data_IF_489980863047
#
_entry.id   IF_489980863047
#
_cell.length_a   1.000
_cell.length_b   1.000
_cell.length_c   1.000
_cell.angle_alpha   90.00
_cell.angle_beta   90.00
_cell.angle_gamma   90.00
#
_symmetry.space_group_name_H-M   'P 1'
#
loop_
_entity.id
_entity.type
_entity.pdbx_description
1 polymer ?
#
# COMPACT_ATOMS: atom_id res chain seq x y z
N UNK A 1 -4.06 -16.99 16.69
CA UNK A 1 -5.49 -16.26 16.51
C UNK A 1 -5.00 -14.79 16.71
N UNK A 2 -4.84 -13.98 15.32
CA UNK A 2 -5.07 -12.53 15.32
C UNK A 2 -5.85 -11.75 15.45
N UNK A 3 -5.85 -10.87 16.19
CA UNK A 3 -7.22 -10.05 16.19
C UNK A 3 -7.80 -9.62 15.43
N UNK A 4 -8.49 -9.37 14.95
CA UNK A 4 -8.98 -8.98 13.82
C UNK A 4 -8.87 -6.83 13.68
N UNK A 5 -8.34 -6.51 13.80
CA UNK A 5 -7.86 -4.91 13.74
C UNK A 5 -6.37 -5.10 12.64
N UNK A 6 -7.41 -4.41 11.57
CA UNK A 6 -6.08 -4.11 10.81
C UNK A 6 -5.22 -2.94 10.90
N UNK A 7 -5.98 -2.26 11.55
CA UNK A 7 -5.50 -1.00 12.22
C UNK A 7 -4.21 -1.27 13.23
N UNK A 8 -4.26 -2.67 13.54
CA UNK A 8 -2.77 -3.28 14.82
C UNK A 8 -1.89 -3.87 13.82
N UNK A 9 -1.94 -4.30 12.33
CA UNK A 9 -0.87 -4.70 11.49
C UNK A 9 0.31 -3.65 11.31
N UNK A 10 -0.18 -2.24 10.63
CA UNK A 10 0.29 -1.52 10.86
C UNK A 10 0.89 -0.63 12.06
N UNK A 11 0.63 -0.83 13.10
CA UNK A 11 1.01 -0.65 14.77
C UNK A 11 1.47 -1.99 15.71
N UNK A 12 1.63 -3.19 14.93
CA UNK A 12 2.32 -4.53 15.44
C UNK A 12 3.88 -3.80 15.47
N UNK A 13 4.52 -3.81 16.45
CA UNK A 13 6.16 -3.40 16.87
C UNK A 13 6.94 -4.68 17.37
N UNK A 14 6.37 -5.93 17.27
CA UNK A 14 6.97 -7.09 17.79
C UNK A 14 6.11 -7.75 18.56
N UNK A 15 6.68 -8.80 19.64
CA UNK A 15 6.35 -9.64 20.73
C UNK A 15 7.04 -9.19 21.70
N UNK A 16 6.02 -9.19 22.80
CA UNK A 16 7.25 -9.31 24.16
C UNK A 16 6.58 -10.58 25.11
N UNK A 17 7.41 -10.95 25.57
CA UNK A 17 7.27 -12.74 25.69
C UNK A 17 6.20 -13.39 25.61
N UNK A 18 6.21 -13.38 23.68
CA UNK A 18 5.23 -14.62 23.27
C UNK A 18 4.10 -13.70 22.89
N UNK A 19 3.78 -12.50 23.46
CA UNK A 19 2.50 -11.95 23.42
C UNK A 19 2.73 -10.77 22.53
N UNK A 20 1.80 -10.53 21.34
CA UNK A 20 1.54 -9.29 20.26
C UNK A 20 1.46 -8.12 21.13
N UNK A 21 2.16 -7.38 20.74
CA UNK A 21 2.27 -5.51 20.98
C UNK A 21 1.51 -5.08 20.26
N UNK A 22 0.13 -4.79 20.57
CA UNK A 22 -0.57 -3.90 19.76
C UNK A 22 0.31 -2.23 20.12
N UNK A 23 -0.40 -1.23 19.28
CA UNK A 23 -0.28 -0.02 19.74
C UNK A 23 -0.98 0.62 20.73
N UNK A 24 -1.66 0.47 20.83
CA UNK A 24 -3.01 0.65 22.06
C UNK A 24 -2.21 0.02 23.24
N UNK A 25 -1.51 -0.99 23.51
CA UNK A 25 -0.67 -1.23 24.78
C UNK A 25 0.30 -0.77 24.90
N UNK A 26 1.33 0.32 23.75
CA UNK A 26 2.59 0.91 24.41
C UNK A 26 2.05 2.12 24.59
N UNK A 27 0.96 2.61 24.32
CA UNK A 27 0.26 3.62 24.59
C UNK A 27 -0.13 3.78 25.85
N UNK A 28 -0.46 2.81 26.36
CA UNK A 28 -0.72 2.71 28.20
C UNK A 28 0.28 2.40 28.45
N UNK A 29 1.37 2.45 27.61
CA UNK A 29 3.11 2.47 28.45
C UNK A 29 3.77 3.44 28.30
N UNK A 30 3.10 4.84 27.49
CA UNK A 30 3.29 6.09 27.91
C UNK A 30 4.46 6.30 25.85
N UNK A 31 3.91 5.50 25.36
CA UNK A 31 4.26 5.49 23.61
C UNK A 31 2.98 6.33 22.77
N UNK A 32 3.37 7.22 22.29
CA UNK A 32 1.97 8.03 21.40
C UNK A 32 2.28 7.06 19.29
N UNK A 33 1.82 6.26 19.50
CA UNK A 33 2.10 5.79 17.92
C UNK A 33 0.99 6.42 17.36
N UNK A 34 -0.20 7.08 17.67
CA UNK A 34 -0.76 7.84 16.06
C UNK A 34 0.22 8.94 15.98
N UNK A 35 1.33 9.21 16.53
CA UNK A 35 2.23 10.89 15.91
C UNK A 35 3.55 9.76 15.73
N UNK A 36 3.94 8.78 16.14
CA UNK A 36 5.33 8.38 16.51
C UNK A 36 5.93 8.06 14.85
N UNK A 37 5.94 8.97 13.86
CA UNK A 37 6.70 8.64 12.29
C UNK A 37 7.47 9.63 12.41
N UNK A 38 8.59 9.10 11.53
CA UNK A 38 9.91 10.03 11.26
C UNK A 38 9.18 10.60 10.22
N UNK A 39 9.38 11.86 10.28
CA UNK A 39 9.25 12.94 8.85
C UNK A 39 10.54 13.38 8.09
N UNK A 40 11.20 13.17 7.11
CA UNK A 40 12.57 13.59 6.43
C UNK A 40 12.36 15.13 6.01
N UNK A 41 12.06 16.22 6.82
CA UNK A 41 12.03 17.03 6.86
C UNK A 41 12.89 18.26 6.49
N UNK A 42 13.86 17.42 7.42
CA UNK A 42 15.19 18.62 7.86
C UNK A 42 16.79 17.92 7.82
N UNK A 43 16.58 16.40 7.88
CA UNK A 43 17.36 15.51 7.85
C UNK A 43 17.88 15.45 9.34
N UNK A 44 16.50 15.55 10.40
CA UNK A 44 17.20 15.50 11.64
C UNK A 44 16.55 14.00 11.89
N UNK A 45 17.25 13.35 12.67
CA UNK A 45 16.51 11.55 13.53
C UNK A 45 15.36 11.65 14.20
N UNK A 46 14.39 12.33 13.49
CA UNK A 46 12.84 12.89 14.53
C UNK A 46 11.85 11.89 13.90
N UNK A 47 10.93 11.60 15.10
CA UNK A 47 9.51 11.27 14.46
C UNK A 47 8.45 12.51 14.34
N UNK A 48 7.81 12.38 14.38
CA UNK A 48 6.31 13.84 14.02
C UNK A 48 6.63 14.50 15.09
N UNK A 49 6.86 14.19 16.07
CA UNK A 49 6.60 14.81 17.51
C UNK A 49 8.07 15.87 17.51
N UNK A 50 9.03 15.42 16.94
CA UNK A 50 10.22 15.86 17.15
C UNK A 50 11.03 14.89 18.04
N UNK A 51 10.34 13.56 18.43
CA UNK A 51 11.41 12.65 19.14
C UNK A 51 12.21 11.93 18.66
N UNK A 52 13.18 11.66 18.89
CA UNK A 52 14.67 11.19 18.49
C UNK A 52 14.13 9.46 17.94
N UNK A 53 14.39 9.07 16.69
CA UNK A 53 14.32 7.28 16.18
C UNK A 53 15.15 6.49 17.21
N UNK A 54 16.68 6.90 17.96
CA UNK A 54 17.08 6.33 18.89
C UNK A 54 16.38 6.05 20.40
N UNK A 55 15.29 6.92 20.40
CA UNK A 55 14.00 6.07 21.43
C UNK A 55 13.50 4.78 21.15
N UNK A 56 12.59 4.43 19.85
CA UNK A 56 12.64 3.56 19.45
C UNK A 56 13.56 2.39 19.67
N UNK A 57 14.70 2.26 19.26
CA UNK A 57 15.92 1.43 19.10
C UNK A 57 15.74 0.57 20.32
N UNK A 58 15.89 2.00 21.35
CA UNK A 58 16.41 1.55 23.08
C UNK A 58 14.98 0.89 23.60
N UNK A 59 13.88 1.04 22.82
CA UNK A 59 12.94 0.74 23.36
C UNK A 59 12.52 -0.81 23.16
N UNK A 60 13.08 -1.10 22.32
CA UNK A 60 12.77 -2.22 21.09
C UNK A 60 13.67 -3.19 22.13
N UNK A 61 14.83 -2.62 22.56
CA UNK A 61 15.89 -3.65 23.26
C UNK A 61 15.67 -3.92 24.33
N UNK A 62 14.94 -2.43 25.26
CA UNK A 62 14.48 -2.80 26.44
C UNK A 62 13.25 -3.32 26.90
N UNK A 63 12.39 -3.90 26.33
CA UNK A 63 11.37 -4.34 26.07
C UNK A 63 11.77 -5.74 25.38
N UNK A 64 12.83 -6.18 25.15
CA UNK A 64 13.48 -7.83 24.87
C UNK A 64 12.17 -7.67 23.41
N UNK A 65 11.75 -7.27 22.34
CA UNK A 65 11.47 -7.22 20.95
C UNK A 65 12.01 -8.31 20.01
N UNK A 66 11.77 -9.68 19.75
CA UNK A 66 12.11 -10.04 18.55
C UNK A 66 12.22 -9.42 17.44
N UNK A 67 11.39 -8.74 16.71
CA UNK A 67 11.32 -8.13 15.58
C UNK A 67 10.21 -7.32 15.45
N UNK A 68 10.60 -5.93 14.17
CA UNK A 68 9.96 -4.47 14.21
C UNK A 68 9.10 -5.38 12.99
N UNK A 69 8.53 -5.09 12.95
CA UNK A 69 7.32 -4.70 11.67
C UNK A 69 7.18 -2.97 11.30
N UNK A 70 7.51 -2.58 9.85
CA UNK A 70 7.51 -1.24 9.32
C UNK A 70 6.15 -1.45 8.48
N UNK A 71 5.16 -0.88 8.70
CA UNK A 71 3.85 -0.28 8.22
C UNK A 71 4.36 0.78 7.13
N UNK A 72 4.77 2.08 7.37
CA UNK A 72 4.25 3.27 6.68
C UNK A 72 6.04 3.67 5.97
N UNK A 73 5.81 3.80 4.08
CA UNK A 73 6.81 4.15 3.65
C UNK A 73 7.74 4.90 3.90
N UNK A 74 7.40 6.16 4.25
CA UNK A 74 8.02 7.60 4.88
C UNK A 74 9.23 6.67 5.32
N UNK A 75 9.30 6.28 6.91
CA UNK A 75 10.21 5.70 7.67
C UNK A 75 11.42 4.78 7.35
N UNK A 76 10.42 4.07 6.17
CA UNK A 76 11.42 3.12 5.19
C UNK A 76 12.13 3.86 4.66
N UNK A 77 12.00 4.88 3.82
CA UNK A 77 12.55 6.18 3.32
C UNK A 77 13.96 6.49 3.76
N UNK A 78 13.22 7.19 5.40
CA UNK A 78 14.10 7.73 6.23
C UNK A 78 15.33 6.72 6.69
N UNK A 79 15.49 5.59 6.21
CA UNK A 79 16.39 4.37 6.90
C UNK A 79 16.03 4.11 8.26
N UNK A 80 15.05 3.84 8.72
CA UNK A 80 14.48 3.22 10.30
C UNK A 80 15.50 1.95 10.03
N UNK A 81 15.20 0.82 9.06
CA UNK A 81 15.83 -0.31 8.81
C UNK A 81 16.85 -0.18 9.10
N UNK A 82 17.81 0.37 8.03
CA UNK A 82 19.81 1.05 8.81
C UNK A 82 19.83 1.11 10.35
N UNK A 83 18.83 1.88 10.88
CA UNK A 83 19.50 2.25 11.77
C UNK A 83 18.98 1.18 13.27
N UNK A 84 17.76 0.60 12.89
CA UNK A 84 17.57 -0.86 13.62
C UNK A 84 18.69 -1.97 13.59
N UNK A 85 18.92 -2.21 12.26
CA UNK A 85 20.28 -3.24 11.83
C UNK A 85 21.54 -3.00 12.69
N UNK A 86 21.43 -1.48 12.44
CA UNK A 86 23.50 -0.90 12.98
C UNK A 86 22.98 -1.07 14.90
N UNK A 87 21.31 -1.01 15.40
CA UNK A 87 21.66 -1.27 17.02
C UNK A 87 21.28 -2.75 16.96
N UNK A 88 21.66 -3.59 16.39
CA UNK A 88 21.63 -5.16 16.44
C UNK A 88 20.27 -5.84 17.08
N UNK A 89 19.30 -4.94 16.54
CA UNK A 89 17.57 -5.14 16.54
C UNK A 89 17.00 -5.57 14.97
N UNK A 90 16.57 -6.67 14.83
CA UNK A 90 15.47 -7.57 13.90
C UNK A 90 14.45 -6.35 13.26
N UNK A 91 14.67 -6.19 11.94
CA UNK A 91 13.42 -5.63 11.84
C UNK A 91 12.75 -5.93 10.27
N UNK A 92 11.71 -5.91 9.56
CA UNK A 92 11.03 -6.47 9.02
C UNK A 92 10.66 -4.95 8.03
N UNK A 93 11.28 -5.05 7.28
CA UNK A 93 11.30 -3.51 6.24
C UNK A 93 12.91 -3.47 5.37
N UNK A 94 12.68 -2.90 3.93
CA UNK A 94 13.88 -2.54 3.28
C UNK A 94 14.47 -1.66 3.71
N UNK A 95 15.46 -1.72 3.46
CA UNK A 95 16.57 -0.80 4.01
C UNK A 95 16.31 0.69 3.15
N UNK A 96 16.87 1.62 3.61
CA UNK A 96 16.46 3.19 2.72
C UNK A 96 16.86 3.18 1.48
N UNK A 97 18.09 2.59 0.59
CA UNK A 97 18.50 2.34 -0.90
C UNK A 97 17.40 1.49 -1.47
N UNK A 98 16.86 0.27 -1.11
CA UNK A 98 15.30 -0.63 -1.28
C UNK A 98 14.32 0.27 -1.48
N UNK A 99 14.40 1.13 0.37
CA UNK A 99 12.89 1.95 -0.07
C UNK A 99 12.85 3.06 -1.29
N UNK A 100 13.99 3.49 -1.98
CA UNK A 100 13.87 4.10 -3.02
C UNK A 100 13.14 3.42 -4.32
N UNK A 101 12.94 2.26 -4.45
CA UNK A 101 12.09 2.01 -5.35
C UNK A 101 10.50 2.03 -5.28
N UNK A 102 9.96 3.01 -4.03
CA UNK A 102 8.58 3.95 -3.57
C UNK A 102 9.13 4.99 -3.67
N UNK A 103 9.91 5.32 -2.83
CA UNK A 103 10.39 6.95 -2.38
C UNK A 103 10.56 8.20 -3.99
N UNK A 104 10.88 7.13 -4.82
CA UNK A 104 11.35 7.94 -6.20
C UNK A 104 11.01 7.15 -7.85
N UNK A 105 9.77 7.58 -8.14
CA UNK A 105 9.46 6.93 -9.61
C UNK A 105 10.76 6.91 -10.35
N UNK A 106 11.48 8.08 -10.64
CA UNK A 106 12.60 7.81 -11.53
C UNK A 106 13.72 6.82 -11.33
N UNK A 107 14.11 6.30 -9.58
CA UNK A 107 14.65 5.60 -8.85
C UNK A 107 14.04 4.07 -9.59
N UNK A 108 13.04 3.55 -9.25
CA UNK A 108 12.37 2.67 -9.78
C UNK A 108 12.14 2.44 -11.46
N UNK A 109 11.88 2.98 -11.68
CA UNK A 109 11.45 2.50 -13.87
C UNK A 109 13.49 2.65 -14.03
N UNK A 110 14.40 3.13 -13.81
CA UNK A 110 15.35 2.95 -14.04
C UNK A 110 16.08 1.54 -13.53
N UNK A 111 15.75 1.13 -12.29
CA UNK A 111 16.17 -0.02 -11.27
C UNK A 111 15.41 -1.23 -12.97
N UNK A 112 13.89 -1.03 -12.88
CA UNK A 112 13.17 -1.83 -14.24
C UNK A 112 13.60 -1.55 -15.19
N UNK A 113 13.96 -0.64 -16.00
CA UNK A 113 14.80 -0.38 -17.21
C UNK A 113 16.12 -1.39 -17.30
N UNK A 114 17.13 -1.45 -16.18
CA UNK A 114 18.23 -2.02 -16.01
C UNK A 114 18.11 -3.43 -16.02
N UNK A 115 17.35 -4.11 -15.46
CA UNK A 115 16.80 -5.34 -15.20
C UNK A 115 16.04 -6.12 -16.34
N UNK A 116 15.29 -5.21 -17.36
CA UNK A 116 14.24 -5.32 -18.01
C UNK A 116 13.14 -6.07 -17.53
N UNK A 117 12.86 -5.10 -16.62
CA UNK A 117 11.67 -5.46 -16.09
C UNK A 117 10.48 -4.64 -16.75
N UNK A 118 9.21 -4.93 -17.48
CA UNK A 118 8.46 -4.68 -18.61
C UNK A 118 7.52 -3.49 -17.42
N UNK A 119 7.82 -2.09 -17.98
CA UNK A 119 7.12 -0.87 -17.54
C UNK A 119 6.63 -0.38 -18.56
N UNK A 120 5.94 0.62 -18.37
CA UNK A 120 5.54 1.87 -19.64
C UNK A 120 6.77 2.45 -20.41
N UNK A 121 7.11 3.06 -21.22
CA UNK A 121 7.61 3.78 -21.63
C UNK A 121 7.69 5.13 -21.09
N UNK A 122 8.74 5.61 -20.68
CA UNK A 122 8.64 6.73 -19.60
C UNK A 122 9.95 7.83 -19.84
N UNK A 123 10.05 8.73 -19.81
CA UNK A 123 11.01 10.01 -19.45
C UNK A 123 11.25 10.87 -18.51
N UNK A 124 11.99 11.72 -17.86
CA UNK A 124 12.17 12.24 -16.38
C UNK A 124 12.70 13.20 -16.79
N UNK A 125 12.30 14.48 -16.35
CA UNK A 125 12.52 15.95 -16.94
C UNK A 125 12.62 16.77 -15.74
N UNK A 126 13.84 17.24 -15.49
CA UNK A 126 14.47 18.19 -14.34
C UNK A 126 13.75 19.99 -14.55
N UNK A 127 12.93 19.98 -15.75
CA UNK A 127 12.59 21.17 -15.96
C UNK A 127 10.88 21.18 -16.68
N UNK A 128 10.37 22.38 -16.68
CA UNK A 128 8.83 22.25 -16.99
C UNK A 128 9.20 22.06 -18.58
N UNK A 129 9.80 23.57 -18.89
CA UNK A 129 10.24 23.34 -20.44
C UNK A 129 10.88 22.26 -21.25
N UNK A 130 11.59 21.35 -20.49
CA UNK A 130 12.31 20.63 -20.94
C UNK A 130 11.02 19.31 -21.22
N UNK A 131 10.30 19.06 -19.89
CA UNK A 131 9.14 18.15 -19.84
C UNK A 131 7.78 18.57 -20.70
N UNK A 132 7.60 20.19 -20.86
CA UNK A 132 6.73 20.37 -22.37
C UNK A 132 7.22 20.14 -23.62
N UNK A 133 8.26 19.88 -23.63
CA UNK A 133 8.98 19.68 -25.07
C UNK A 133 9.16 18.55 -25.02
N UNK A 134 9.26 17.88 -24.27
CA UNK A 134 9.32 16.43 -24.61
C UNK A 134 7.90 15.38 -24.77
N UNK A 135 6.76 16.22 -24.84
CA UNK A 135 5.24 16.07 -24.72
C UNK A 135 4.91 15.03 -26.28
N UNK A 136 5.95 15.86 -27.25
CA UNK A 136 5.95 15.52 -28.64
C UNK A 136 6.12 14.02 -29.07
N UNK A 137 6.49 12.91 -27.91
CA UNK A 137 7.16 12.10 -28.13
C UNK A 137 6.34 11.01 -27.47
N UNK A 138 5.34 11.35 -27.28
CA UNK A 138 4.18 10.91 -26.09
C UNK A 138 2.58 11.03 -27.02
N UNK A 139 1.76 9.75 -26.87
CA UNK A 139 1.01 10.26 -27.15
C UNK A 139 -0.34 10.16 -26.18
N UNK A 140 -1.14 10.57 -26.30
CA UNK A 140 -2.44 11.40 -25.24
C UNK A 140 -3.20 9.80 -25.26
N UNK A 141 -3.94 9.75 -24.22
CA UNK A 141 -3.50 10.53 -23.10
C UNK A 141 -2.25 9.96 -22.10
N UNK A 142 -1.16 11.33 -21.69
CA UNK A 142 -0.17 10.79 -21.08
C UNK A 142 -0.20 11.27 -19.98
N UNK A 143 0.89 10.34 -18.84
CA UNK A 143 0.81 10.12 -17.53
C UNK A 143 1.87 10.70 -17.10
N UNK A 144 1.11 11.54 -16.17
CA UNK A 144 2.29 12.38 -15.45
C UNK A 144 2.65 12.26 -14.23
N UNK A 145 3.62 11.90 -13.37
CA UNK A 145 4.11 11.54 -12.23
C UNK A 145 5.03 12.82 -11.61
N UNK A 146 4.87 13.12 -10.53
CA UNK A 146 5.67 13.61 -9.06
C UNK A 146 6.53 12.40 -9.17
N UNK A 147 7.49 12.97 -9.08
CA UNK A 147 8.92 11.56 -8.05
C UNK A 147 9.51 12.40 -6.73
N UNK A 148 8.91 10.90 -6.05
CA UNK A 148 8.88 11.50 -4.47
C UNK A 148 7.76 10.60 -4.22
N UNK A 149 7.53 10.33 -2.85
CA UNK A 149 6.26 10.30 -1.65
C UNK A 149 4.85 11.05 -1.99
N UNK A 150 3.95 10.74 -2.96
CA UNK A 150 2.54 11.46 -3.29
C UNK A 150 1.57 11.20 -2.67
N UNK A 151 1.42 9.80 -1.53
CA UNK A 151 0.43 9.17 -1.01
C UNK A 151 -1.00 8.63 -2.52
N UNK A 152 -0.49 8.62 -3.64
CA UNK A 152 -1.56 8.20 -4.52
C UNK A 152 -1.71 9.39 -5.24
N UNK A 153 -1.39 11.08 -5.23
CA UNK A 153 -2.33 12.27 -5.32
C UNK A 153 -1.23 12.83 -6.12
N UNK A 154 -0.21 12.08 -6.24
CA UNK A 154 0.98 12.91 -7.68
C UNK A 154 1.19 12.23 -8.74
N UNK A 155 -0.21 11.78 -9.59
CA UNK A 155 -0.41 10.84 -10.50
C UNK A 155 -1.58 11.79 -11.31
N UNK A 156 -1.47 12.22 -12.53
CA UNK A 156 -2.45 13.11 -13.65
C UNK A 156 -2.11 12.49 -14.84
N UNK A 157 -3.60 11.68 -15.17
CA UNK A 157 -3.45 11.34 -16.45
C UNK A 157 -3.91 12.44 -17.32
N UNK A 158 -3.37 13.11 -18.13
CA UNK A 158 -3.76 13.86 -18.90
C UNK A 158 -3.81 13.87 -20.61
N UNK A 159 -5.23 14.09 -20.84
CA UNK A 159 -6.15 13.98 -22.20
C UNK A 159 -5.49 14.60 -23.37
N UNK A 160 -4.78 15.51 -22.93
CA UNK A 160 -4.48 16.52 -24.54
C UNK A 160 -3.46 17.39 -23.78
N UNK A 161 -2.77 18.03 -24.88
CA UNK A 161 -1.67 18.97 -24.51
C UNK A 161 -2.02 19.98 -23.47
N UNK A 162 -3.32 20.81 -23.58
CA UNK A 162 -3.16 22.12 -22.53
C UNK A 162 -3.07 21.63 -20.98
N UNK A 163 -4.01 20.22 -20.98
CA UNK A 163 -3.90 19.73 -19.33
C UNK A 163 -2.22 19.22 -18.81
N UNK A 164 -1.55 18.90 -19.87
CA UNK A 164 -0.45 18.18 -19.76
C UNK A 164 0.43 19.37 -19.23
N UNK A 165 0.93 20.51 -20.06
CA UNK A 165 1.04 21.52 -20.15
C UNK A 165 0.86 22.38 -18.70
N UNK A 166 -0.17 22.63 -18.40
CA UNK A 166 -0.56 23.14 -17.12
C UNK A 166 -0.12 22.11 -15.77
N UNK A 167 -0.33 21.00 -15.76
CA UNK A 167 -0.17 19.87 -14.93
C UNK A 167 1.63 20.31 -14.61
N UNK A 168 2.08 20.24 -15.80
CA UNK A 168 3.78 20.20 -15.74
C UNK A 168 4.21 21.59 -15.22
N UNK A 169 3.43 22.28 -14.95
CA UNK A 169 3.63 23.75 -14.71
C UNK A 169 3.33 24.25 -12.88
N UNK A 170 2.55 23.31 -13.11
CA UNK A 170 1.83 23.54 -11.52
C UNK A 170 2.70 22.45 -10.61
N UNK A 171 3.33 21.38 -10.75
CA UNK A 171 4.22 20.57 -10.47
C UNK A 171 5.19 21.12 -9.83
N UNK A 172 6.25 21.80 -11.12
CA UNK A 172 7.18 22.52 -10.77
C UNK A 172 7.25 23.74 -10.31
N UNK A 173 6.12 24.13 -10.74
CA UNK A 173 5.62 25.71 -8.99
C UNK A 173 5.63 25.45 -8.05
N UNK A 174 5.13 24.23 -8.23
CA UNK A 174 4.76 23.57 -6.27
C UNK A 174 6.07 22.52 -5.90
N UNK A 175 7.20 22.90 -6.37
CA UNK A 175 8.50 22.61 -5.87
C UNK A 175 9.53 21.01 -6.16
N UNK A 176 8.88 20.31 -7.13
CA UNK A 176 8.97 19.07 -7.76
C UNK A 176 10.42 19.84 -8.53
N UNK A 177 11.39 18.70 -8.44
CA UNK A 177 12.82 18.52 -8.65
C UNK A 177 12.62 18.36 -10.18
N UNK A 178 11.62 17.17 -10.18
CA UNK A 178 11.65 15.96 -11.06
C UNK A 178 10.18 15.60 -11.65
N UNK A 179 9.84 14.94 -12.96
CA UNK A 179 8.72 14.83 -13.14
C UNK A 179 8.70 13.57 -14.60
N UNK A 180 8.59 12.63 -13.98
CA UNK A 180 8.43 11.67 -15.02
C UNK A 180 6.74 11.60 -15.80
N UNK A 181 7.69 11.76 -17.05
CA UNK A 181 6.20 11.31 -18.23
C UNK A 181 6.32 9.76 -18.60
N UNK A 182 5.03 9.25 -18.70
CA UNK A 182 4.93 7.79 -18.98
C UNK A 182 3.55 7.77 -20.37
N UNK A 183 3.82 6.53 -20.82
CA UNK A 183 2.76 6.10 -21.89
C UNK A 183 1.59 5.66 -20.49
N UNK A 184 0.14 5.93 -21.01
CA UNK A 184 -0.76 5.72 -20.61
C UNK A 184 -1.24 4.01 -21.08
N UNK A 185 -0.93 2.92 -19.63
CA UNK A 185 -1.01 1.45 -20.38
C UNK A 185 -2.45 1.90 -20.02
N UNK A 186 -3.12 0.71 -21.01
CA UNK A 186 -4.76 0.37 -20.38
C UNK A 186 -4.82 -1.17 -20.63
N UNK A 187 -5.41 -1.32 -19.35
CA UNK A 187 -6.10 -3.04 -19.11
C UNK A 187 -6.51 -3.05 -17.49
N UNK A 188 -6.77 -4.20 -17.25
CA UNK A 188 -7.09 -4.49 -15.42
C UNK A 188 -6.14 -4.17 -14.58
N UNK A 189 -5.73 -3.51 -13.59
CA UNK A 189 -5.04 -3.22 -12.46
C UNK A 189 -5.44 -4.29 -11.41
N UNK A 190 -3.78 -4.84 -11.43
CA UNK A 190 -3.92 -5.94 -10.31
C UNK A 190 -2.59 -5.93 -9.17
N UNK A 191 -3.09 -6.52 -8.10
CA UNK A 191 -1.83 -5.92 -7.08
C UNK A 191 -1.32 -7.54 -6.40
N UNK A 192 0.10 -7.58 -6.51
CA UNK A 192 0.80 -8.60 -6.32
C UNK A 192 1.65 -8.67 -5.15
N UNK A 193 2.10 -9.24 -4.09
CA UNK A 193 2.46 -9.13 -3.03
C UNK A 193 3.86 -10.05 -3.16
N UNK A 194 4.87 -9.74 -2.89
CA UNK A 194 6.22 -10.83 -2.52
C UNK A 194 7.14 -10.43 -1.01
N UNK A 195 6.68 -11.44 -0.39
CA UNK A 195 7.76 -11.28 1.35
C UNK A 195 9.25 -11.63 0.66
N UNK A 196 10.26 -10.56 0.80
CA UNK A 196 11.65 -11.17 0.12
C UNK A 196 12.50 -10.69 1.63
N UNK A 197 12.92 -11.85 1.51
CA UNK A 197 14.67 -12.27 2.36
C UNK A 197 15.71 -12.62 1.44
N UNK A 198 16.46 -11.14 1.56
CA UNK A 198 17.69 -11.11 0.53
C UNK A 198 17.77 -12.13 -0.87
N UNK A 199 17.50 -13.47 -0.94
CA UNK A 199 17.59 -13.76 -2.50
C UNK A 199 16.41 -14.75 -2.37
N UNK A 200 15.71 -14.76 -1.44
CA UNK A 200 14.55 -15.66 -1.28
C UNK A 200 13.56 -14.85 -1.29
N UNK A 201 11.85 -15.40 -1.66
CA UNK A 201 10.98 -15.02 -1.65
C UNK A 201 9.68 -15.72 -1.57
N UNK A 202 8.43 -15.54 -1.34
CA UNK A 202 7.23 -16.43 -1.40
C UNK A 202 5.90 -15.03 -1.74
N UNK A 203 5.21 -15.41 -2.67
CA UNK A 203 4.50 -14.86 -3.32
C UNK A 203 3.37 -14.76 -2.07
N UNK A 204 2.65 -13.97 -1.99
CA UNK A 204 1.13 -13.99 -1.19
C UNK A 204 0.06 -13.71 -2.36
N UNK A 205 -1.45 -14.20 -1.85
CA UNK A 205 -2.59 -13.86 -2.61
C UNK A 205 -2.21 -12.56 -3.42
N UNK A 206 -3.21 -12.94 -4.77
CA UNK A 206 -3.46 -11.02 -5.26
C UNK A 206 -5.07 -10.75 -4.69
N UNK A 207 -4.51 -9.54 -5.31
CA UNK A 207 -6.13 -8.78 -4.78
C UNK A 207 -5.90 -7.51 -6.06
N UNK A 208 -7.50 -6.94 -6.49
CA UNK A 208 -7.78 -5.98 -7.11
C UNK A 208 -8.07 -4.50 -6.48
N UNK A 209 -7.65 -3.69 -6.32
CA UNK A 209 -7.94 -2.57 -5.37
C UNK A 209 -9.07 -1.53 -6.84
N UNK A 210 -10.02 -0.79 -5.84
CA UNK A 210 -10.31 0.25 -6.95
C UNK A 210 -9.77 1.54 -6.48
N UNK A 211 -9.35 2.26 -7.65
CA UNK A 211 -8.10 3.57 -6.95
C UNK A 211 -9.09 4.70 -7.30
N UNK A 212 -10.25 4.79 -8.11
CA UNK A 212 -11.34 6.00 -8.72
C UNK A 212 -12.05 6.30 -7.59
N UNK A 213 -12.55 7.19 -7.51
CA UNK A 213 -13.26 7.49 -5.76
C UNK A 213 -14.89 7.14 -6.59
N UNK A 214 -14.90 7.31 -7.48
CA UNK A 214 -16.62 7.37 -7.86
C UNK A 214 -16.52 5.69 -8.41
N UNK A 215 -18.30 5.29 -8.38
CA UNK A 215 -18.73 4.13 -9.02
C UNK A 215 -18.54 4.32 -10.80
N UNK A 216 -18.06 3.22 -11.27
CA UNK A 216 -17.61 2.93 -12.73
C UNK A 216 -16.12 3.73 -12.90
N UNK A 217 -15.62 3.49 -12.11
CA UNK A 217 -14.07 4.63 -11.92
C UNK A 217 -14.14 5.63 -12.82
N UNK A 218 -14.56 6.48 -11.98
CA UNK A 218 -15.30 7.74 -11.90
C UNK A 218 -14.46 8.57 -10.83
N UNK A 219 -13.82 10.30 -11.52
CA UNK A 219 -13.49 11.11 -10.49
C UNK A 219 -12.21 10.79 -10.73
N UNK A 220 -11.38 11.60 -9.45
CA UNK A 220 -9.73 11.34 -8.89
C UNK A 220 -9.31 10.28 -8.49
N UNK A 221 -8.06 9.95 -8.45
CA UNK A 221 -7.21 8.88 -7.75
C UNK A 221 -7.36 8.85 -6.10
N UNK A 222 -7.43 7.61 -5.77
CA UNK A 222 -7.77 7.79 -3.90
C UNK A 222 -6.15 7.04 -3.41
N UNK A 223 -6.02 6.61 -2.14
CA UNK A 223 -5.82 5.61 -1.69
C UNK A 223 -6.11 3.71 -1.85
N UNK A 224 -7.28 4.34 -2.57
CA UNK A 224 -8.14 3.10 -2.72
C UNK A 224 -9.93 3.10 -1.96
N UNK A 225 -10.54 2.85 -3.13
CA UNK A 225 -12.04 2.44 -2.33
C UNK A 225 -12.37 1.40 -1.44
N UNK A 226 -11.53 0.14 -1.69
CA UNK A 226 -12.09 -0.93 -1.53
C UNK A 226 -11.45 -1.98 -2.80
N UNK A 227 -11.48 -3.61 -1.95
CA UNK A 227 -10.69 -4.49 -2.97
C UNK A 227 -10.97 -5.76 -2.37
N UNK A 228 -10.61 -6.45 -3.04
CA UNK A 228 -10.82 -7.92 -3.34
C UNK A 228 -9.80 -9.22 -3.50
N UNK A 229 -10.26 -10.20 -2.99
CA UNK A 229 -8.91 -11.49 -3.42
C UNK A 229 -10.14 -12.95 -3.09
N UNK A 230 -9.89 -13.47 -3.46
CA UNK A 230 -9.03 -14.38 -5.04
C UNK A 230 -9.33 -13.33 -6.07
N UNK A 231 -8.55 -13.08 -7.50
CA UNK A 231 -9.11 -12.28 -8.99
C UNK A 231 -9.65 -13.65 -9.59
N UNK A 232 -10.78 -14.34 -9.92
CA UNK A 232 -11.47 -15.04 -10.51
C UNK A 232 -10.94 -14.95 -12.27
N UNK A 233 -11.00 -13.96 -12.39
CA UNK A 233 -11.08 -13.43 -14.31
C UNK A 233 -9.45 -13.15 -14.17
N UNK A 234 -8.56 -13.59 -13.46
CA UNK A 234 -7.37 -13.72 -13.55
C UNK A 234 -6.27 -15.39 -14.16
N UNK A 235 -6.54 -15.30 -15.30
CA UNK A 235 -5.95 -16.62 -15.39
C UNK A 235 -4.79 -17.00 -15.00
N UNK A 236 -4.54 -18.65 -14.58
CA UNK A 236 -3.86 -18.93 -14.33
C UNK A 236 -2.18 -19.10 -14.81
N UNK A 237 -2.44 -18.57 -15.83
CA UNK A 237 -1.33 -18.81 -16.81
C UNK A 237 -0.71 -17.37 -16.89
N UNK A 238 -1.57 -16.16 -16.68
CA UNK A 238 -1.38 -14.92 -16.88
C UNK A 238 -0.55 -14.48 -15.45
N UNK A 239 -1.19 -14.89 -14.41
CA UNK A 239 -0.52 -15.39 -13.40
C UNK A 239 1.03 -15.63 -13.34
N UNK A 240 1.39 -16.70 -13.68
CA UNK A 240 2.71 -17.28 -14.24
C UNK A 240 3.60 -16.26 -14.41
N UNK A 241 3.20 -16.01 -15.84
CA UNK A 241 4.02 -15.12 -16.58
C UNK A 241 4.12 -13.91 -15.81
N UNK A 242 3.31 -13.38 -15.16
CA UNK A 242 3.81 -12.55 -14.30
C UNK A 242 4.85 -12.48 -13.43
N UNK A 243 5.03 -13.82 -12.62
CA UNK A 243 5.60 -14.25 -11.89
C UNK A 243 7.08 -14.40 -12.71
N UNK A 244 7.11 -14.60 -13.78
CA UNK A 244 8.22 -15.35 -14.47
C UNK A 244 8.91 -13.96 -15.62
N UNK A 245 8.36 -13.14 -16.08
CA UNK A 245 8.69 -11.73 -16.35
C UNK A 245 8.54 -10.80 -15.68
N UNK A 246 8.28 -10.34 -14.45
CA UNK A 246 8.21 -9.22 -13.63
C UNK A 246 8.92 -9.85 -11.91
N UNK A 247 8.49 -10.93 -11.58
CA UNK A 247 8.68 -11.25 -10.22
C UNK A 247 10.13 -11.60 -10.23
N UNK A 248 10.63 -12.58 -10.83
CA UNK A 248 11.35 -13.54 -11.23
C UNK A 248 12.55 -12.26 -11.58
N UNK A 249 12.39 -11.47 -12.39
CA UNK A 249 13.59 -10.16 -12.67
C UNK A 249 13.78 -9.10 -12.03
N UNK A 250 12.60 -9.05 -11.15
CA UNK A 250 12.45 -8.03 -10.28
C UNK A 250 13.89 -8.58 -8.68
N UNK A 251 13.42 -9.78 -8.37
CA UNK A 251 14.03 -10.52 -7.08
C UNK A 251 15.42 -10.64 -7.77
N UNK A 252 16.06 -10.84 -9.15
CA UNK A 252 17.43 -10.96 -9.50
C UNK A 252 18.11 -9.41 -9.48
N UNK A 253 17.36 -8.56 -9.82
CA UNK A 253 17.46 -7.22 -10.18
C UNK A 253 18.12 -6.70 -8.23
N UNK A 254 17.51 -7.42 -7.33
CA UNK A 254 17.68 -6.95 -5.75
C UNK A 254 18.88 -7.61 -5.91
N UNK A 255 18.76 -8.79 -5.62
CA UNK A 255 20.66 -9.64 -5.53
C UNK A 255 21.52 -9.00 -5.93
N UNK A 256 21.48 -8.50 -7.64
CA UNK A 256 22.40 -7.85 -8.42
C UNK A 256 22.89 -7.18 -8.47
N UNK A 257 21.74 -6.07 -7.79
CA UNK A 257 22.12 -4.43 -6.97
C UNK A 257 22.56 -4.50 -6.16
N UNK A 258 22.63 -5.98 -5.04
CA UNK A 258 22.90 -5.29 -3.42
C UNK A 258 21.81 -4.49 -2.38
N UNK A 259 20.77 -5.02 -2.97
CA UNK A 259 19.78 -4.29 -1.88
C UNK A 259 19.81 -4.65 -0.48
N UNK A 260 20.04 -5.58 0.02
CA UNK A 260 19.80 -6.22 0.89
C UNK A 260 18.11 -5.99 1.24
N UNK A 261 17.31 -6.60 0.68
CA UNK A 261 15.75 -6.46 0.64
C UNK A 261 15.06 -7.47 2.15
N UNK A 262 14.54 -7.34 2.96
CA UNK A 262 13.88 -7.84 3.84
C UNK A 262 12.90 -7.59 4.37
N UNK A 263 11.54 -7.80 3.63
CA UNK A 263 9.84 -7.12 3.91
C UNK A 263 9.17 -7.74 2.73
N UNK A 264 7.94 -6.48 2.96
CA UNK A 264 7.06 -7.03 1.95
C UNK A 264 7.50 -5.98 0.27
N UNK A 265 7.56 -6.37 -0.60
CA UNK A 265 7.07 -5.50 -2.05
C UNK A 265 6.06 -5.95 -2.96
N UNK A 266 5.17 -5.35 -2.99
CA UNK A 266 4.10 -4.46 -3.35
C UNK A 266 4.62 -4.27 -4.94
N UNK A 267 3.94 -5.06 -6.13
CA UNK A 267 3.98 -4.54 -7.28
C UNK A 267 2.38 -4.20 -7.92
N UNK A 268 2.23 -3.20 -8.33
CA UNK A 268 1.20 -2.85 -8.97
C UNK A 268 1.11 -3.28 -10.72
N UNK A 269 0.43 -3.65 -11.14
CA UNK A 269 0.62 -4.45 -12.56
C UNK A 269 -0.48 -3.71 -13.39
N UNK A 270 -0.09 -3.68 -14.78
CA UNK A 270 -0.99 -3.20 -15.66
C UNK A 270 -1.32 -4.86 -16.56
N UNK A 271 -2.47 -5.33 -16.97
CA UNK A 271 -2.01 -6.32 -17.99
C UNK A 271 -2.87 -5.79 -19.03
N UNK A 272 -1.73 -5.48 -19.81
CA UNK A 272 -2.38 -4.90 -21.48
C UNK A 272 -2.84 -5.86 -22.43
N UNK A 273 -2.71 -5.84 -23.58
CA UNK A 273 -3.06 -6.68 -24.80
C UNK A 273 -1.37 -7.04 -25.26
N UNK A 274 -0.60 -6.55 -24.74
CA UNK A 274 0.89 -7.02 -25.15
C UNK A 274 1.65 -7.70 -24.01
N UNK A 275 1.03 -8.06 -22.84
CA UNK A 275 1.60 -8.75 -21.61
C UNK A 275 1.20 -7.49 -20.36
N UNK A 276 1.69 -8.54 -19.42
CA UNK A 276 1.92 -7.19 -18.16
C UNK A 276 3.15 -5.90 -17.71
N UNK A 277 2.34 -5.07 -17.62
CA UNK A 277 4.10 -4.24 -17.01
C UNK A 277 3.45 -4.26 -15.94
N UNK A 278 4.47 -3.58 -15.09
CA UNK A 278 4.54 -2.96 -13.59
C UNK A 278 4.63 -1.19 -14.10
N UNK A 279 3.54 -0.69 -12.74
CA UNK A 279 2.78 0.47 -12.99
C UNK A 279 3.85 1.60 -11.91
N UNK A 280 4.17 0.52 -10.55
CA UNK A 280 4.61 0.82 -9.50
C UNK A 280 5.16 0.13 -8.58
N UNK A 281 6.46 0.05 -7.71
CA UNK A 281 6.61 -0.36 -6.24
C UNK A 281 5.83 0.23 -5.45
N UNK A 282 5.43 -0.62 -4.15
CA UNK A 282 5.39 -0.02 -2.84
C UNK A 282 6.26 -0.74 -1.86
N UNK A 283 6.88 -0.39 -1.29
CA UNK A 283 7.79 -1.16 -0.45
C UNK A 283 7.03 -1.80 1.18
N UNK A 284 5.99 -2.00 1.41
CA UNK A 284 5.34 -2.46 2.23
C UNK A 284 3.60 -3.17 1.53
N UNK A 285 3.43 -3.59 2.67
CA UNK A 285 1.57 -4.08 2.52
C UNK A 285 0.75 -2.71 1.45
N UNK A 286 -0.24 -3.00 0.96
CA UNK A 286 -1.09 -2.43 0.19
C UNK A 286 -2.31 -2.08 1.53
N UNK A 287 -2.71 -0.56 1.27
CA UNK A 287 -4.03 -0.61 2.08
C UNK A 287 -4.54 -0.33 0.86
N UNK A 288 -5.67 -0.57 0.18
CA UNK A 288 -6.72 -1.39 1.15
C UNK A 288 -6.53 -3.09 1.07
N UNK A 289 -5.34 -3.53 0.02
CA UNK A 289 -5.69 -4.57 -0.40
C UNK A 289 -4.95 -5.81 1.16
N UNK A 290 -4.36 -5.24 2.00
CA UNK A 290 -3.61 -6.14 2.88
C UNK A 290 -4.89 -6.75 3.95
N UNK A 291 -5.99 -6.05 4.30
CA UNK A 291 -7.23 -6.38 4.64
C UNK A 291 -8.17 -7.55 4.17
N UNK A 292 -8.05 -7.71 2.42
CA UNK A 292 -8.39 -9.01 1.90
C UNK A 292 -7.16 -9.89 1.58
N UNK A 293 -6.15 -10.18 1.36
CA UNK A 293 -4.75 -10.63 1.38
C UNK A 293 -4.64 -11.51 2.37
N UNK A 294 -4.52 -10.94 3.42
CA UNK A 294 -3.68 -11.96 4.65
C UNK A 294 -4.99 -12.59 5.58
N UNK A 295 -6.53 -12.53 5.44
CA UNK A 295 -7.60 -13.75 5.76
C UNK A 295 -7.81 -14.83 5.07
N UNK A 296 -7.03 -14.67 3.83
CA UNK A 296 -6.96 -15.93 2.51
C UNK A 296 -5.24 -16.62 2.75
N UNK A 297 -4.42 -16.59 3.97
CA UNK A 297 -3.24 -16.98 4.65
C UNK A 297 -3.50 -18.12 5.18
N UNK A 298 -3.29 -19.29 5.30
CA UNK A 298 -3.65 -20.35 6.45
C UNK A 298 -2.02 -20.32 7.49
N UNK A 299 -1.09 -20.03 6.79
CA UNK A 299 0.18 -19.84 7.19
C UNK A 299 0.05 -18.97 8.65
N UNK A 300 0.24 -18.90 9.69
CA UNK A 300 0.85 -18.35 10.88
C UNK A 300 2.04 -17.12 9.98
N UNK A 301 1.68 -16.13 10.13
CA UNK A 301 2.18 -14.63 9.04
C UNK A 301 3.31 -14.53 9.56
N UNK A 302 2.92 -14.73 11.12
CA UNK A 302 4.53 -13.56 12.04
C UNK A 302 5.88 -14.61 12.06
N UNK A 303 5.25 -16.19 11.62
CA UNK A 303 6.34 -17.35 11.07
C UNK A 303 6.82 -17.04 10.15
N UNK A 304 5.95 -16.42 9.10
CA UNK A 304 6.53 -15.96 7.81
C UNK A 304 7.59 -14.58 8.25
N UNK A 305 7.14 -13.82 9.13
CA UNK A 305 8.49 -12.55 8.95
C UNK A 305 9.38 -13.07 9.88
N UNK A 306 9.03 -14.05 10.61
CA UNK A 306 10.34 -14.48 11.63
C UNK A 306 11.52 -15.42 10.93
N UNK A 307 10.58 -16.00 9.73
CA UNK A 307 12.27 -16.71 8.92
C UNK A 307 12.79 -15.63 7.93
N UNK A 308 12.08 -14.74 7.91
CA UNK A 308 11.85 -13.81 6.72
C UNK A 308 13.65 -12.65 7.51
N UNK A 309 12.95 -12.29 8.84
CA UNK A 309 14.03 -11.13 9.29
C UNK A 309 15.15 -12.16 10.24
N UNK A 310 15.23 -13.80 10.12
CA UNK A 310 16.45 -14.40 10.31
C UNK A 310 17.11 -14.93 8.98
N UNK A 311 16.88 -14.06 8.00
CA UNK A 311 17.18 -15.13 6.64
C UNK A 311 17.40 -16.68 6.24
N UNK A 312 16.06 -17.11 7.05
CA UNK A 312 15.52 -18.75 6.67
C UNK A 312 15.19 -18.95 5.91
N UNK A 313 14.78 -19.92 5.21
CA UNK A 313 13.81 -20.56 4.04
C UNK A 313 12.68 -20.14 4.21
N UNK A 314 11.86 -19.13 3.29
CA UNK A 314 10.74 -19.08 3.63
C UNK A 314 9.99 -20.13 2.91
N UNK A 315 8.45 -20.48 4.10
CA UNK A 315 7.61 -20.94 3.90
C UNK A 315 6.73 -20.90 2.40
N UNK A 316 6.45 -21.80 2.17
CA UNK A 316 5.75 -21.42 0.58
C UNK A 316 4.02 -21.30 1.44
N UNK A 317 3.44 -20.09 0.92
CA UNK A 317 2.38 -19.86 1.19
C UNK A 317 1.05 -20.74 0.74
N UNK A 318 0.15 -20.58 1.80
CA UNK A 318 -0.92 -21.96 1.43
C UNK A 318 -2.17 -20.15 1.53
N UNK A 319 -2.92 -21.00 0.44
CA UNK A 319 -4.51 -19.97 0.48
C UNK A 319 -5.34 -21.10 0.79
N UNK A 320 -6.20 -20.17 1.46
CA UNK A 320 -7.71 -20.65 1.83
C UNK A 320 -8.08 -20.47 0.48
N UNK A 321 -9.31 -21.15 0.57
CA UNK A 321 -10.73 -21.14 -0.86
C UNK A 321 -11.59 -20.06 -0.03
N UNK A 322 -11.87 -19.17 0.81
CA UNK A 322 -12.23 -18.20 0.87
C UNK A 322 -11.80 -17.09 0.50
N UNK A 323 -13.44 -16.33 -0.35
CA UNK A 323 -13.31 -15.38 -0.44
C UNK A 323 -13.44 -13.78 -0.12
N UNK A 324 -12.44 -12.80 0.27
CA UNK A 324 -12.41 -11.58 0.97
C UNK A 324 -12.72 -10.32 0.13
N UNK A 325 -13.66 -9.69 0.70
CA UNK A 325 -14.13 -8.48 0.03
C UNK A 325 -14.30 -7.27 1.10
N UNK A 326 -14.15 -6.42 0.64
CA UNK A 326 -13.96 -5.12 1.65
C UNK A 326 -14.22 -3.63 1.14
N UNK A 327 -14.90 -2.69 1.54
CA UNK A 327 -15.36 -1.50 1.30
C UNK A 327 -14.71 -0.64 1.71
N UNK A 328 -14.04 0.61 1.61
CA UNK A 328 -13.67 1.87 2.26
C UNK A 328 -14.90 2.35 2.10
N UNK A 329 -15.41 2.96 3.37
CA UNK A 329 -16.24 4.43 3.89
C UNK A 329 -15.28 5.78 4.27
N UNK A 330 -15.22 6.51 3.44
CA UNK A 330 -14.70 8.08 3.95
C UNK A 330 -15.85 8.74 3.75
N UNK A 331 -14.62 10.06 4.51
CA UNK A 331 -15.81 11.31 4.48
C UNK A 331 -15.84 11.88 3.67
N UNK A 332 -16.99 12.67 3.43
CA UNK A 332 -17.47 13.71 2.55
C UNK A 332 -15.87 15.00 1.82
N UNK A 333 -16.04 14.62 0.26
CA UNK A 333 -14.95 15.87 0.13
C UNK A 333 -13.98 14.60 -0.18
N UNK A 334 -13.36 13.52 0.44
CA UNK A 334 -12.32 12.77 -0.03
C UNK A 334 -11.63 12.72 -1.90
N UNK A 335 -11.22 12.29 -2.20
CA UNK A 335 -9.18 12.60 -1.53
C UNK A 335 -9.01 14.25 -1.41
N UNK A 336 -9.73 15.25 -2.26
CA UNK A 336 -9.13 16.34 -2.00
C UNK A 336 -9.42 17.46 -0.79
N UNK A 337 -10.70 17.47 -0.06
CA UNK A 337 -11.10 18.43 1.38
C UNK A 337 -11.89 17.56 2.16
N UNK A 338 -11.41 16.19 2.31
CA UNK A 338 -11.95 15.66 3.50
C UNK A 338 -12.43 15.99 4.88
N UNK A 339 -13.43 15.90 5.02
CA UNK A 339 -14.44 16.61 6.12
C UNK A 339 -14.23 16.09 7.59
N UNK A 340 -13.43 17.10 8.59
CA UNK A 340 -12.73 16.15 9.39
C UNK A 340 -14.14 16.32 10.48
N UNK A 341 -13.52 15.45 11.82
CA UNK A 341 -14.48 15.75 12.83
C UNK A 341 -16.21 14.82 12.74
N UNK A 342 -16.00 14.23 11.98
CA UNK A 342 -17.01 13.14 11.40
C UNK A 342 -17.75 12.46 12.03
N UNK A 343 -19.05 12.42 12.71
CA UNK A 343 -20.20 11.90 13.38
C UNK A 343 -20.41 10.45 13.28
N UNK A 344 -19.62 9.56 13.73
CA UNK A 344 -19.93 8.03 12.78
C UNK A 344 -20.83 7.04 14.36
N UNK A 345 -20.19 7.80 15.26
CA UNK A 345 -21.14 6.80 16.77
C UNK A 345 -20.75 5.21 16.60
N UNK A 346 -21.18 4.46 17.17
CA UNK A 346 -21.38 3.25 17.26
C UNK A 346 -21.69 2.64 16.13
N UNK A 347 -20.95 1.69 15.57
CA UNK A 347 -21.01 0.72 14.58
C UNK A 347 -21.20 -0.53 15.19
N UNK A 348 -22.80 -0.82 14.33
CA UNK A 348 -22.99 -2.40 15.03
C UNK A 348 -22.63 -3.71 14.57
N UNK A 349 -22.31 -5.04 15.24
CA UNK A 349 -21.41 -6.13 15.21
C UNK A 349 -22.49 -6.62 13.70
N UNK A 350 -21.64 -7.31 13.17
CA UNK A 350 -22.13 -7.86 11.42
C UNK A 350 -22.20 -9.01 11.78
N UNK A 351 -23.50 -10.19 11.25
CA UNK A 351 -22.70 -11.60 11.40
C UNK A 351 -21.84 -12.48 10.57
N UNK A 352 -21.25 -11.32 9.00
CA UNK A 352 -20.54 -11.97 8.53
C UNK A 352 -19.52 -10.79 7.86
N UNK A 353 -19.45 -10.43 9.16
CA UNK A 353 -18.51 -8.55 8.52
C UNK A 353 -17.92 -8.46 10.13
N UNK A 354 -16.40 -8.20 9.36
CA UNK A 354 -15.99 -6.84 9.79
C UNK A 354 -15.41 -6.15 9.97
N UNK A 355 -14.47 -4.64 11.12
CA UNK A 355 -14.44 -3.72 10.05
C UNK A 355 -12.82 -3.10 10.87
N UNK A 356 -12.22 -2.98 9.85
CA UNK A 356 -10.54 -2.53 10.01
C UNK A 356 -11.00 -0.57 10.39
N UNK A 357 -10.50 -0.42 11.39
CA UNK A 357 -10.54 1.15 11.38
C UNK A 357 -9.77 1.74 10.91
N UNK A 358 -9.67 2.98 10.13
CA UNK A 358 -8.46 4.03 9.79
C UNK A 358 -8.09 5.29 10.18
N UNK A 359 -8.90 6.66 9.55
CA UNK A 359 -8.48 7.79 10.07
C UNK A 359 -9.75 7.91 11.18
N UNK A 360 -10.31 7.29 12.40
CA UNK A 360 -11.24 7.52 13.79
C UNK A 360 -10.07 7.63 14.59
N UNK A 361 -11.01 8.58 15.54
CA UNK A 361 -10.64 8.61 17.17
C UNK A 361 -11.75 8.38 18.14
N UNK A 362 -11.71 8.38 19.25
CA UNK A 362 -12.75 8.22 20.55
C UNK A 362 -12.92 6.66 20.75
N UNK A 363 -14.03 6.13 20.68
CA UNK A 363 -14.65 4.55 21.57
C UNK A 363 -15.25 4.03 20.43
N UNK A 364 -15.28 3.04 20.55
CA UNK A 364 -16.57 2.00 19.91
C UNK A 364 -18.01 2.36 19.88
N UNK A 365 -18.00 3.30 21.48
CA UNK A 365 -19.17 3.59 21.51
C UNK A 365 -19.69 5.01 20.80
N UNK A 366 -18.42 5.86 20.69
CA UNK A 366 -18.76 7.55 19.85
C UNK A 366 -17.31 7.35 19.29
N UNK A 367 -17.29 6.82 17.91
CA UNK A 367 -16.33 7.60 16.63
C UNK A 367 -16.53 8.72 15.93
N UNK A 368 -15.35 8.77 16.30
CA UNK A 368 -15.38 10.44 14.72
C UNK A 368 -14.59 10.20 14.20
N UNK A 369 -15.18 10.23 12.77
CA UNK A 369 -14.16 9.85 11.32
C UNK A 369 -13.15 11.68 11.92
N UNK A 370 -11.59 11.21 11.23
CA UNK A 370 -10.78 12.26 11.43
C UNK A 370 -10.28 12.59 10.18
N UNK A 371 -11.18 12.23 9.07
CA UNK A 371 -11.01 12.93 7.74
C UNK A 371 -10.43 11.87 6.72
N UNK A 372 -10.39 11.75 5.50
CA UNK A 372 -9.92 10.64 4.92
C UNK A 372 -10.97 9.57 4.72
N UNK A 373 -10.20 7.97 4.66
CA UNK A 373 -10.53 6.81 4.77
C UNK A 373 -10.75 6.77 6.48
N UNK A 374 -12.36 6.52 6.80
CA UNK A 374 -12.56 6.34 7.96
C UNK A 374 -12.37 4.78 8.42
N UNK A 375 -13.20 4.05 8.03
CA UNK A 375 -12.72 2.71 8.25
C UNK A 375 -13.32 1.67 6.81
N UNK A 376 -12.78 0.25 6.64
CA UNK A 376 -13.33 -0.68 5.94
C UNK A 376 -14.02 -1.53 6.49
N UNK A 377 -15.30 -1.96 5.72
CA UNK A 377 -15.87 -3.42 6.13
C UNK A 377 -15.87 -4.15 5.35
N UNK A 378 -15.35 -5.55 6.23
CA UNK A 378 -14.91 -6.75 5.01
C UNK A 378 -15.86 -7.53 5.83
N UNK A 379 -16.04 -8.82 4.57
CA UNK A 379 -16.44 -10.09 4.51
C UNK A 379 -15.54 -11.09 4.00
N UNK A 380 -15.85 -11.95 4.84
CA UNK A 380 -14.96 -13.42 4.37
C UNK A 380 -16.24 -14.38 3.89
N UNK A 381 -16.24 -15.04 2.61
CA UNK A 381 -17.22 -15.97 2.29
C UNK A 381 -16.95 -16.84 1.19
N UNK A 382 -17.72 -17.97 1.25
CA UNK A 382 -17.40 -19.07 -0.10
C UNK A 382 -17.31 -18.38 -1.04
N UNK A 383 -17.86 -16.90 -1.82
CA UNK A 383 -17.39 -17.08 -3.14
C UNK A 383 -17.77 -15.09 -3.01
N UNK A 384 -17.15 -14.16 -4.17
CA UNK A 384 -16.80 -13.12 -4.21
C UNK A 384 -18.45 -12.29 -3.86
N UNK A 385 -19.25 -12.96 -4.63
CA UNK A 385 -21.05 -12.61 -5.00
C UNK A 385 -21.70 -12.76 -3.65
N UNK A 386 -21.33 -13.68 -2.05
CA UNK A 386 -21.55 -13.64 -1.36
C UNK A 386 -20.94 -12.73 0.06
N UNK A 387 -19.69 -11.90 -0.24
CA UNK A 387 -19.03 -11.39 0.50
C UNK A 387 -19.02 -10.01 0.33
N UNK A 388 -19.45 -9.55 -1.44
CA UNK A 388 -20.06 -8.39 -1.78
C UNK A 388 -21.06 -8.25 -1.14
N UNK A 389 -22.38 -9.44 -0.91
CA UNK A 389 -23.63 -8.91 -0.48
C UNK A 389 -23.58 -8.84 1.19
N UNK A 390 -22.56 -9.46 1.73
CA UNK A 390 -22.65 -9.16 2.99
C UNK A 390 -21.99 -8.17 3.12
N UNK A 391 -21.30 -7.25 2.44
CA UNK A 391 -20.91 -6.07 2.64
C UNK A 391 -21.90 -5.08 2.81
N UNK A 392 -21.80 -5.18 1.39
CA UNK A 392 -23.24 -4.18 1.12
C UNK A 392 -24.77 -4.08 2.07
N UNK A 393 -24.99 -5.48 2.41
CA UNK A 393 -25.80 -5.83 3.48
C UNK A 393 -25.50 -4.65 4.25
N UNK A 394 -24.85 -5.06 5.52
CA UNK A 394 -24.25 -4.17 6.08
C UNK A 394 -24.06 -2.94 6.33
N UNK A 395 -23.73 -2.48 5.41
CA UNK A 395 -23.03 -0.90 4.76
C UNK A 395 -24.60 -0.15 4.11
N UNK A 396 -26.01 -0.91 4.17
CA UNK A 396 -27.02 -0.25 4.16
C UNK A 396 -27.52 -0.25 5.02
N UNK A 397 -27.38 -0.65 6.18
CA UNK A 397 -28.16 0.25 7.44
C UNK A 397 -27.63 0.72 8.48
N UNK A 398 -26.33 1.11 7.93
CA UNK A 398 -25.82 2.09 8.52
C UNK A 398 -26.25 3.73 8.16
N UNK A 399 -26.15 4.90 9.01
CA UNK A 399 -26.65 6.02 8.82
C UNK A 399 -25.40 6.75 9.09
N UNK A 400 -24.85 7.42 7.89
CA UNK A 400 -23.55 8.04 8.02
C UNK A 400 -23.78 9.04 6.93
N UNK A 401 -24.52 10.10 6.95
CA UNK A 401 -24.88 11.06 6.22
C UNK A 401 -23.60 11.66 6.06
N UNK A 402 -22.55 12.10 6.66
CA UNK A 402 -21.28 12.93 6.23
C UNK A 402 -20.26 11.87 5.68
N UNK A 403 -20.93 10.20 5.34
CA UNK A 403 -20.06 9.77 5.06
C UNK A 403 -20.39 9.33 3.27
N UNK A 404 -19.39 8.69 2.69
CA UNK A 404 -19.89 8.02 1.08
C UNK A 404 -18.67 6.52 1.27
N UNK A 405 -19.50 6.01 0.09
CA UNK A 405 -18.47 4.59 -0.31
C UNK A 405 -19.13 4.40 -1.29
N UNK A 406 -18.20 3.44 -2.12
CA UNK A 406 -18.73 3.39 -3.80
C UNK A 406 -19.87 1.58 -3.72
N UNK A 407 -20.12 1.71 -4.67
CA UNK A 407 -21.54 0.84 -4.80
C UNK A 407 -21.11 -0.73 -5.51
N UNK A 408 -19.76 -0.58 -6.17
CA UNK A 408 -19.76 -1.59 -7.59
C UNK A 408 -17.90 -2.18 -6.80
N UNK A 409 -17.71 -2.28 -5.88
CA UNK A 409 -16.27 -2.82 -5.55
C UNK A 409 -16.37 -4.62 -5.69
N UNK A 410 -15.82 -5.37 -6.38
CA UNK A 410 -15.95 -6.72 -6.90
C UNK A 410 -16.62 -6.93 -8.02
N UNK A 411 -17.33 -6.12 -8.76
CA UNK A 411 -18.13 -5.81 -9.37
C UNK A 411 -17.20 -6.43 -10.72
N UNK A 412 -16.00 -6.43 -11.41
CA UNK A 412 -14.79 -6.69 -11.92
C UNK A 412 -14.95 -8.21 -12.02
N UNK A 413 -14.78 -8.63 -10.89
CA UNK A 413 -14.87 -10.75 -10.66
C UNK A 413 -15.67 -11.13 -10.75
N UNK A 414 -17.24 -10.52 -11.28
CA UNK A 414 -18.61 -10.81 -11.54
C UNK A 414 -18.81 -10.62 -13.41
N UNK A 415 -18.25 -9.99 -13.76
CA UNK A 415 -18.10 -10.24 -15.41
C UNK A 415 -17.46 -11.13 -15.93
N UNK A 416 -18.05 -11.73 -16.63
CA UNK A 416 -18.01 -12.97 -18.19
C UNK A 416 -16.55 -12.78 -18.56
#
# INVERSE_FOLDING_TARGET
MFGRTYSDLGSVVGQINGEDIRANQLERRGYDWENGYVTPSDGQDTNRDGQPVRKLTKDAKSHNIDWTFVGPENVLCAGITDKFEKAGQKIFGPNQRAAQLEGSKDYALRFMSKYNIPTARYETFTSAETCIAGLKDFDFPVVIKEDGLAGGKGVTIAKNQDVAEETIREMFAGGQTAVVLEECLVGPEYSMFVVVSEDKFTILPMAQDHKRVGDGDKGPNTGGMGSYSPLPQLKKEDRQRMIDEIVKPTMNGLVQGDYHYCGVLYIGLMMTENGSKVIEYNVRLGDPETQVVLPRIKNDFAMVIDAAVNHEKLPEIEENDQSVLGVVVCSKGYPTHPAPNVKIGKLPEGANTYIDYANVKGNLDNLIGDGGRLFMVISEADNIVQAQDNVYSYLSKLDLPDCFYRHDIGNRALRD
#
